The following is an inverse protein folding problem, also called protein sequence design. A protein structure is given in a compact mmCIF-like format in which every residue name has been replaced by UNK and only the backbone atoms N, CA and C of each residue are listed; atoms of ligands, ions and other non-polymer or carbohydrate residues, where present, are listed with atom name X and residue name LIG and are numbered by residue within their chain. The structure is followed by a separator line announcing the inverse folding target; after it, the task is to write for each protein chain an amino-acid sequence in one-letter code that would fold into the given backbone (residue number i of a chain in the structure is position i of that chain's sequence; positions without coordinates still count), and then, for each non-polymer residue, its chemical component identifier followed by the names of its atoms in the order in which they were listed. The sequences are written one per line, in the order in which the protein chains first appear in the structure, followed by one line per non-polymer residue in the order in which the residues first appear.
data_IF_964020785544
#
_entry.id   IF_964020785544
#
_cell.length_a   1.000
_cell.length_b   1.000
_cell.length_c   1.000
_cell.angle_alpha   90.00
_cell.angle_beta   90.00
_cell.angle_gamma   90.00
#
_symmetry.space_group_name_H-M   'P 1'
#
loop_
_entity.id
_entity.type
_entity.pdbx_description
1 polymer ?
#
# COMPACT_ATOMS: atom_id res chain seq x y z
N UNK A 1 13.13 20.83 15.27
CA UNK A 1 11.00 21.06 15.55
C UNK A 1 11.22 19.88 16.17
N UNK A 2 11.04 19.49 17.21
CA UNK A 2 10.51 18.77 18.11
C UNK A 2 9.47 17.75 17.12
N UNK A 3 9.32 17.01 16.16
CA UNK A 3 8.22 16.89 16.00
C UNK A 3 7.16 16.18 16.33
N UNK A 4 5.81 16.19 16.25
CA UNK A 4 4.93 15.16 16.73
C UNK A 4 5.14 14.22 15.07
N UNK A 5 4.84 13.06 15.86
CA UNK A 5 5.29 12.16 14.91
C UNK A 5 3.57 11.47 14.24
N UNK A 6 3.50 11.55 12.71
CA UNK A 6 2.42 11.10 12.11
C UNK A 6 1.94 9.62 11.99
N UNK A 7 1.13 9.11 12.87
CA UNK A 7 0.80 7.77 12.62
C UNK A 7 -0.61 7.82 11.66
N UNK A 8 -0.63 6.51 10.76
CA UNK A 8 -1.45 6.08 9.54
C UNK A 8 -1.50 4.65 10.09
N UNK A 9 -2.61 4.76 9.96
CA UNK A 9 -2.93 3.34 10.26
C UNK A 9 -4.00 2.40 8.47
N UNK A 10 -3.68 1.57 8.32
CA UNK A 10 -4.63 1.17 7.06
C UNK A 10 -3.47 0.42 5.64
N UNK A 11 -4.36 0.97 4.41
CA UNK A 11 -3.93 -0.28 4.15
C UNK A 11 -2.80 0.31 3.08
N UNK A 12 -2.09 -0.89 2.42
CA UNK A 12 -1.06 0.03 1.30
C UNK A 12 -1.07 -1.45 0.60
N UNK A 13 -0.76 -0.90 -0.85
CA UNK A 13 -1.39 -2.31 -1.92
C UNK A 13 -0.09 -1.70 -3.31
N UNK A 14 -0.39 -2.81 -3.64
CA UNK A 14 0.17 -2.52 -5.21
C UNK A 14 -1.10 -2.06 -6.62
N UNK A 15 -0.61 -0.90 -6.97
CA UNK A 15 -1.73 -0.67 -8.31
C UNK A 15 -0.88 -0.98 -9.60
N UNK A 16 -1.79 -1.59 -10.13
CA UNK A 16 -1.45 -2.61 -11.63
C UNK A 16 -1.72 -1.55 -12.91
N UNK A 17 -0.63 -1.24 -13.51
CA UNK A 17 -0.88 0.39 -14.55
C UNK A 17 -1.32 0.06 -15.53
N UNK A 18 -2.03 -0.11 -16.37
CA UNK A 18 -2.06 -0.77 -17.62
C UNK A 18 -1.05 0.03 -18.60
N UNK A 19 -0.33 -0.65 -19.51
CA UNK A 19 0.29 0.15 -20.56
C UNK A 19 -0.35 0.80 -21.97
N UNK A 20 -1.73 -0.01 -22.00
CA UNK A 20 -2.44 1.10 -23.12
C UNK A 20 -3.83 0.90 -22.06
N UNK A 21 -4.49 2.46 -22.41
CA UNK A 21 -5.91 3.20 -22.11
C UNK A 21 -6.65 2.47 -23.53
N UNK A 22 -7.59 3.03 -23.37
CA UNK A 22 -9.08 2.60 -24.19
C UNK A 22 -9.19 1.81 -24.74
N UNK A 23 -8.95 0.74 -24.44
CA UNK A 23 -9.10 -0.75 -24.80
C UNK A 23 -9.56 -1.76 -23.45
N UNK A 24 -10.19 -3.16 -23.79
CA UNK A 24 -10.57 -3.73 -22.58
C UNK A 24 -9.70 -4.72 -22.41
N UNK A 25 -9.78 -4.75 -20.93
CA UNK A 25 -8.86 -5.62 -20.01
C UNK A 25 -7.95 -6.56 -20.63
N UNK A 26 -8.65 -7.27 -20.93
CA UNK A 26 -7.90 -8.54 -22.24
C UNK A 26 -7.18 -8.37 -23.14
N UNK A 27 -7.02 -7.16 -23.51
CA UNK A 27 -6.31 -6.35 -24.68
C UNK A 27 -4.89 -5.39 -23.85
N UNK A 28 -4.75 -5.24 -22.92
CA UNK A 28 -3.85 -4.83 -22.30
C UNK A 28 -2.56 -5.80 -22.33
N UNK A 29 -1.30 -5.26 -22.72
CA UNK A 29 -0.53 -6.44 -22.89
C UNK A 29 0.24 -6.50 -21.72
N UNK A 30 0.32 -5.55 -20.97
CA UNK A 30 1.09 -5.54 -19.65
C UNK A 30 0.55 -4.53 -19.06
N UNK A 31 1.16 -4.71 -17.24
CA UNK A 31 0.57 -3.65 -16.36
C UNK A 31 2.04 -3.57 -15.56
N UNK A 32 1.95 -2.17 -15.06
CA UNK A 32 3.56 -2.31 -14.34
C UNK A 32 2.52 -1.85 -12.95
N UNK A 33 3.54 -2.24 -11.49
CA UNK A 33 3.37 -2.29 -10.59
C UNK A 33 3.77 -1.12 -9.67
N UNK A 34 2.94 -0.25 -9.47
CA UNK A 34 3.04 0.65 -8.51
C UNK A 34 2.96 1.07 -6.48
N UNK A 35 3.29 0.94 -5.85
CA UNK A 35 2.61 0.96 -4.54
C UNK A 35 2.08 2.34 -4.49
N UNK A 36 0.30 1.87 -4.02
CA UNK A 36 -0.41 2.70 -3.50
C UNK A 36 -0.84 2.65 -2.22
N UNK A 37 -2.51 3.28 -2.01
CA UNK A 37 -2.78 3.31 -0.63
C UNK A 37 -2.70 4.51 -0.09
N UNK A 38 -3.77 5.13 0.23
CA UNK A 38 -4.38 6.20 0.16
C UNK A 38 -3.18 6.46 2.17
N UNK A 39 -3.37 5.36 2.89
CA UNK A 39 -2.54 5.61 4.34
C UNK A 39 -1.04 5.81 4.00
N UNK A 40 -0.68 4.87 2.71
CA UNK A 40 0.56 4.82 2.75
C UNK A 40 0.94 6.13 1.86
N UNK A 41 0.85 7.05 1.20
CA UNK A 41 0.59 7.92 0.49
C UNK A 41 0.83 9.41 1.49
N UNK A 42 -0.08 9.31 2.46
CA UNK A 42 0.08 10.27 3.45
C UNK A 42 1.35 10.39 3.95
N UNK A 43 1.55 8.96 4.68
CA UNK A 43 2.76 9.15 5.53
C UNK A 43 3.71 9.50 4.34
N UNK A 44 3.92 8.95 2.91
CA UNK A 44 5.40 9.07 2.44
C UNK A 44 5.26 10.78 2.11
N UNK A 45 4.06 11.57 1.73
CA UNK A 45 4.28 12.70 1.16
C UNK A 45 4.20 13.80 2.88
N UNK A 46 4.23 13.20 3.69
CA UNK A 46 4.49 13.72 5.26
C UNK A 46 6.15 13.60 5.42
N UNK A 47 6.05 12.53 5.10
CA UNK A 47 7.76 12.29 4.96
C UNK A 47 8.56 12.95 4.10
N UNK A 48 8.26 13.36 3.24
CA UNK A 48 9.24 14.32 2.10
C UNK A 48 8.71 15.43 2.47
N UNK A 49 8.04 16.14 3.67
CA UNK A 49 7.85 17.79 3.89
C UNK A 49 8.67 18.13 4.95
N UNK A 50 9.37 16.59 5.29
CA UNK A 50 10.48 16.76 6.30
C UNK A 50 10.10 16.03 7.75
N UNK A 51 8.85 15.39 8.07
CA UNK A 51 7.98 15.57 9.01
C UNK A 51 8.53 13.91 8.96
N UNK A 52 7.79 13.44 10.74
CA UNK A 52 8.52 11.86 10.61
C UNK A 52 6.71 11.40 10.40
N UNK A 53 6.61 10.02 10.10
CA UNK A 53 5.80 9.74 10.15
C UNK A 53 6.16 7.65 10.51
N UNK A 54 5.00 7.27 10.57
CA UNK A 54 5.13 5.80 10.96
C UNK A 54 3.81 5.00 10.55
N UNK A 55 4.30 4.12 9.48
CA UNK A 55 2.99 3.38 9.01
C UNK A 55 2.64 2.14 9.90
N UNK A 56 1.21 1.96 10.19
CA UNK A 56 1.26 0.78 10.82
C UNK A 56 -0.05 0.04 9.99
N UNK A 57 0.38 -1.02 9.56
CA UNK A 57 -0.43 -2.26 8.64
C UNK A 57 0.23 -3.55 8.47
N UNK A 58 -0.70 -4.00 7.63
CA UNK A 58 -0.18 -5.63 7.19
C UNK A 58 0.48 -6.00 5.68
N UNK A 59 1.17 -6.48 5.71
CA UNK A 59 1.70 -6.66 4.23
C UNK A 59 1.64 -8.33 3.79
N UNK A 60 1.55 -8.65 2.72
CA UNK A 60 1.68 -10.38 2.24
C UNK A 60 3.08 -10.49 2.28
N UNK A 61 3.62 -11.80 2.88
CA UNK A 61 5.10 -12.38 2.89
C UNK A 61 5.14 -12.68 1.66
N UNK A 62 5.31 -11.79 0.84
CA UNK A 62 5.29 -12.11 -1.22
C UNK A 62 6.09 -10.49 -1.30
N UNK A 63 6.52 -10.82 -2.78
CA UNK A 63 7.81 -9.54 -3.71
C UNK A 63 6.72 -8.82 -3.86
N UNK A 64 5.60 -8.32 -3.32
CA UNK A 64 4.89 -7.48 -3.61
C UNK A 64 4.42 -6.63 -2.10
N UNK A 65 4.81 -7.36 -1.18
CA UNK A 65 4.56 -6.93 0.10
C UNK A 65 6.48 -6.35 0.64
N UNK A 66 7.52 -6.81 -0.05
CA UNK A 66 8.49 -6.72 0.21
C UNK A 66 9.18 -5.27 -0.63
N UNK A 67 8.28 -5.42 -1.83
CA UNK A 67 8.43 -3.85 -2.44
C UNK A 67 7.94 -2.85 -1.99
N UNK A 68 6.57 -3.01 -1.35
CA UNK A 68 6.11 -1.79 -0.52
C UNK A 68 6.68 -1.50 0.54
N UNK A 69 7.37 -2.53 1.52
CA UNK A 69 8.11 -2.31 2.88
C UNK A 69 9.26 -1.52 2.05
N UNK A 70 10.05 -1.57 1.01
CA UNK A 70 11.45 -1.39 0.67
C UNK A 70 10.92 0.13 -0.01
N UNK A 71 10.41 0.29 -0.60
CA UNK A 71 10.13 1.76 -0.95
C UNK A 71 9.47 2.52 -0.19
N UNK A 72 8.58 2.11 1.09
CA UNK A 72 7.97 3.05 1.81
C UNK A 72 9.58 3.46 2.87
N UNK A 73 10.49 1.97 3.23
CA UNK A 73 11.47 2.85 3.91
C UNK A 73 12.35 3.72 3.40
N UNK A 74 12.45 3.49 1.90
CA UNK A 74 13.36 4.88 0.93
C UNK A 74 12.86 6.22 1.02
N UNK A 75 11.76 6.23 1.36
CA UNK A 75 10.82 7.58 2.03
C UNK A 75 11.00 7.84 3.19
N UNK A 76 11.76 7.53 4.26
CA UNK A 76 11.94 7.67 5.66
C UNK A 76 10.78 7.71 6.56
N UNK A 77 10.28 6.48 6.27
CA UNK A 77 8.78 6.02 6.83
C UNK A 77 8.96 5.36 7.75
N UNK A 78 8.96 5.14 9.11
CA UNK A 78 9.10 4.41 10.04
C UNK A 78 8.24 2.70 10.58
N UNK A 79 8.90 1.98 9.80
CA UNK A 79 7.97 0.21 9.26
C UNK A 79 7.88 -0.52 10.70
N UNK A 80 8.49 0.21 11.98
CA UNK A 80 8.73 -0.75 12.98
C UNK A 80 7.25 -1.09 13.39
N UNK A 81 6.25 -0.85 12.97
CA UNK A 81 4.95 -1.42 13.16
C UNK A 81 4.46 -1.80 11.85
N UNK A 82 5.16 -2.25 10.95
CA UNK A 82 4.70 -2.99 9.88
C UNK A 82 4.32 -4.42 9.67
N UNK A 83 3.95 -5.02 9.43
CA UNK A 83 3.63 -7.02 10.17
C UNK A 83 3.34 -7.21 8.37
N UNK A 84 3.81 -8.55 8.61
CA UNK A 84 3.81 -9.90 7.41
C UNK A 84 3.10 -10.85 7.85
N UNK A 85 2.15 -11.08 6.64
CA UNK A 85 1.17 -12.65 7.28
C UNK A 85 2.02 -13.55 6.09
N UNK A 86 1.57 -14.53 6.36
CA UNK A 86 1.74 -15.91 5.15
C UNK A 86 0.11 -16.08 4.54
N UNK A 87 -0.68 -15.64 5.72
CA UNK A 87 -1.98 -15.73 5.62
C UNK A 87 -3.08 -15.28 4.40
N UNK A 88 -2.38 -14.22 3.86
CA UNK A 88 -2.93 -13.72 2.80
C UNK A 88 -1.66 -13.05 2.31
N UNK A 89 -2.01 -12.48 0.89
CA UNK A 89 -1.49 -12.03 -0.13
C UNK A 89 -1.64 -10.35 0.28
N UNK A 90 -0.16 -9.51 -0.16
CA UNK A 90 -0.62 -8.51 -0.38
C UNK A 90 -1.85 -8.29 -1.52
N UNK A 91 -2.31 -7.11 -0.96
CA UNK A 91 -3.45 -6.14 -2.08
C UNK A 91 -2.83 -5.78 -3.68
N UNK A 92 -3.71 -6.33 -4.24
CA UNK A 92 -3.91 -5.98 -5.49
C UNK A 92 -5.00 -5.10 -6.28
N UNK A 93 -4.82 -3.96 -7.03
CA UNK A 93 -5.71 -3.12 -7.64
C UNK A 93 -5.38 -3.29 -9.21
N UNK A 94 -6.07 -3.48 -9.86
CA UNK A 94 -5.47 -3.69 -11.46
C UNK A 94 -6.77 -2.43 -11.68
N UNK A 95 -5.71 -1.80 -12.71
CA UNK A 95 -6.68 -0.02 -13.30
C UNK A 95 -6.87 -0.08 -14.45
N UNK A 96 -8.22 -0.11 -15.09
CA UNK A 96 -8.48 0.30 -17.03
C UNK A 96 -8.23 1.61 -16.79
N UNK A 97 -7.94 2.33 -17.69
CA UNK A 97 -8.19 3.28 -18.20
C UNK A 97 -9.21 3.58 -19.06
N UNK A 98 -10.12 4.19 -19.67
CA UNK A 98 -11.21 4.00 -20.78
C UNK A 98 -10.70 5.94 -21.68
N UNK A 99 -11.35 5.64 -22.42
CA UNK A 99 -10.96 6.34 -23.68
C UNK A 99 -11.18 8.07 -23.42
N UNK A 100 -12.31 8.32 -22.10
CA UNK A 100 -12.97 9.28 -21.98
C UNK A 100 -11.40 9.53 -20.58
N UNK A 101 -10.97 9.01 -20.03
CA UNK A 101 -10.17 8.91 -19.30
C UNK A 101 -10.44 8.65 -17.71
N UNK A 102 -11.60 8.13 -17.18
CA UNK A 102 -12.26 7.38 -16.54
C UNK A 102 -11.44 6.33 -15.80
N UNK A 103 -11.62 5.85 -14.84
CA UNK A 103 -10.75 4.81 -14.34
C UNK A 103 -11.35 4.02 -13.91
N UNK A 104 -11.40 2.60 -13.87
CA UNK A 104 -12.08 1.44 -13.39
C UNK A 104 -11.12 0.53 -12.43
N UNK A 105 -11.57 0.11 -11.31
CA UNK A 105 -10.57 -0.85 -10.32
C UNK A 105 -11.00 -2.23 -10.28
N UNK A 106 -10.45 -3.07 -10.62
CA UNK A 106 -10.74 -4.26 -9.84
C UNK A 106 -9.59 -4.90 -8.80
N UNK A 107 -10.45 -5.03 -7.59
CA UNK A 107 -9.89 -4.95 -6.57
C UNK A 107 -9.61 -6.63 -6.24
N UNK A 108 -7.93 -7.04 -5.76
CA UNK A 108 -7.74 -8.40 -5.07
C UNK A 108 -7.49 -8.32 -3.74
N UNK A 109 -8.91 -8.35 -3.10
CA UNK A 109 -8.51 -8.18 -1.49
C UNK A 109 -9.43 -9.20 -0.78
N UNK A 110 -9.49 -10.71 -0.84
CA UNK A 110 -10.56 -11.33 -0.71
C UNK A 110 -10.05 -12.82 -0.36
N UNK A 111 -8.91 -12.86 0.68
CA UNK A 111 -8.64 -11.93 1.53
C UNK A 111 -7.56 -11.48 1.07
N UNK A 112 -7.01 -10.10 1.73
CA UNK A 112 -6.04 -9.67 1.60
C UNK A 112 -5.46 -9.21 2.49
N UNK A 113 -4.12 -8.93 3.11
CA UNK A 113 -3.01 -9.04 3.93
C UNK A 113 -3.19 -8.01 4.85
N UNK A 114 -3.75 -6.77 4.54
CA UNK A 114 -4.28 -5.67 4.98
C UNK A 114 -5.89 -5.81 6.01
N UNK A 115 -6.47 -6.43 5.34
CA UNK A 115 -7.93 -6.40 6.02
C UNK A 115 -7.64 -7.66 7.36
N UNK A 116 -6.87 -8.64 7.35
CA UNK A 116 -6.46 -9.09 8.58
C UNK A 116 -5.61 -8.71 9.09
N UNK A 117 -5.32 -7.56 9.21
CA UNK A 117 -4.85 -6.54 10.26
C UNK A 117 -5.41 -6.11 11.73
N UNK A 118 -4.87 -6.57 13.16
CA UNK A 118 -5.47 -6.23 13.69
C UNK A 118 -4.21 -5.74 14.54
N UNK A 119 -5.13 -4.25 15.28
CA UNK A 119 -4.73 -3.37 15.99
C UNK A 119 -4.16 -3.95 17.32
N UNK A 120 -4.21 -5.07 17.22
CA UNK A 120 -4.00 -5.82 18.83
C UNK A 120 -2.55 -6.35 18.52
N UNK A 121 -2.04 -6.65 17.31
CA UNK A 121 -0.60 -6.67 17.25
C UNK A 121 0.51 -5.37 17.75
N UNK A 122 -0.33 -4.45 18.08
CA UNK A 122 0.75 -3.38 18.50
C UNK A 122 -0.28 -2.43 19.68
N UNK A 123 -1.17 -3.08 19.87
CA UNK A 123 -1.55 -2.34 21.49
C UNK A 123 -0.85 -3.69 22.19
N UNK A 124 0.17 -2.33 22.64
CA UNK A 124 1.23 -2.81 24.24
C UNK A 124 0.01 -3.13 24.76
N UNK A 125 0.23 -4.71 25.98
CA UNK A 125 -0.59 -4.77 26.74
C UNK A 125 -0.57 -3.85 28.19
N UNK A 126 0.29 -3.42 27.65
CA UNK A 126 0.49 -2.40 28.66
C UNK A 126 0.28 -0.85 28.04
N UNK A 127 -0.02 0.47 29.10
CA UNK A 127 0.64 0.05 30.07
C UNK A 127 -0.86 0.28 30.47
#
# INVERSE_FOLDING_TARGET
MSGSTLFSIGEALIDMIPSRVGCSFDEVPSFSPRTGGAPANVCAAFARLGGKSAFLSQLGDDPFGHKIARELEACGIDLSHLAFTDKASTALAFVSLEEDGSRTFSFYRKPSADLLYSCLLYTSPSP
#
